data_IF_363458968227
#
_entry.id   IF_363458968227
#
_cell.length_a   1.000
_cell.length_b   1.000
_cell.length_c   1.000
_cell.angle_alpha   90.00
_cell.angle_beta   90.00
_cell.angle_gamma   90.00
#
_symmetry.space_group_name_H-M   'P 1'
#
loop_
_entity.id
_entity.type
_entity.pdbx_description
1 polymer ?
#
# COMPACT_ATOMS: atom_id res chain seq x y z
N UNK A 1 -2.56 14.93 1.47
CA UNK A 1 -3.13 13.64 1.83
C UNK A 1 -3.93 14.70 2.67
N UNK A 2 -5.01 13.75 3.48
CA UNK A 2 -6.00 14.27 4.63
C UNK A 2 -6.15 12.80 5.54
N UNK A 3 -6.33 13.00 6.60
CA UNK A 3 -6.45 11.56 7.60
C UNK A 3 -7.76 10.78 7.53
N UNK A 4 -7.41 9.51 6.98
CA UNK A 4 -8.97 9.11 7.07
C UNK A 4 -8.67 8.34 8.42
N UNK A 5 -10.06 7.91 8.78
CA UNK A 5 -10.09 6.86 10.08
C UNK A 5 -9.87 5.69 9.80
N UNK A 6 -8.91 5.05 10.84
CA UNK A 6 -7.96 3.93 11.04
C UNK A 6 -8.89 2.96 10.54
N UNK A 7 -9.98 2.94 11.38
CA UNK A 7 -11.17 1.71 11.19
C UNK A 7 -11.32 1.57 9.84
N UNK A 8 -11.68 2.83 8.82
CA UNK A 8 -11.78 2.40 7.81
C UNK A 8 -10.49 2.01 6.35
N UNK A 9 -9.41 1.85 6.96
CA UNK A 9 -8.13 1.45 6.37
C UNK A 9 -8.10 0.41 5.90
N UNK A 10 -8.96 -0.63 6.44
CA UNK A 10 -8.92 -2.22 5.62
C UNK A 10 -9.72 -2.13 4.00
N UNK A 11 -10.88 -1.18 4.03
CA UNK A 11 -11.21 -0.60 2.70
C UNK A 11 -11.18 -0.21 1.71
N UNK A 12 -9.47 0.30 2.17
CA UNK A 12 -8.61 0.43 0.88
C UNK A 12 -7.79 -0.98 0.30
N UNK A 13 -7.77 -2.12 0.85
CA UNK A 13 -6.87 -3.13 0.72
C UNK A 13 -8.23 -3.87 0.04
N UNK A 14 -8.97 -4.47 1.02
CA UNK A 14 -10.44 -5.30 0.63
C UNK A 14 -10.70 -5.58 -0.45
N UNK A 15 -10.84 -4.80 -1.74
CA UNK A 15 -10.68 -4.86 -3.02
C UNK A 15 -9.63 -5.44 -3.64
N UNK A 16 -8.50 -5.57 -3.82
CA UNK A 16 -7.32 -6.53 -3.88
C UNK A 16 -6.48 -5.92 -4.97
N UNK A 17 -6.30 -4.19 -4.56
CA UNK A 17 -5.53 -3.26 -4.95
C UNK A 17 -3.96 -4.10 -5.33
N UNK A 18 -3.32 -3.94 -6.36
CA UNK A 18 -1.98 -3.42 -6.43
C UNK A 18 -1.41 -2.38 -5.48
N UNK A 19 -0.92 -2.34 -4.68
CA UNK A 19 0.11 -1.49 -3.80
C UNK A 19 1.33 -1.59 -3.89
N UNK A 20 1.80 -0.26 -3.52
CA UNK A 20 3.33 0.29 -3.53
C UNK A 20 3.43 0.21 -1.98
N UNK A 21 4.54 -0.37 -1.83
CA UNK A 21 5.16 -0.30 -0.60
C UNK A 21 6.67 0.72 -0.14
N UNK A 22 6.29 1.34 0.45
CA UNK A 22 7.34 2.33 0.44
C UNK A 22 7.74 2.02 1.78
N UNK A 23 9.54 1.89 1.78
CA UNK A 23 10.93 1.97 3.22
C UNK A 23 11.48 2.73 3.25
N UNK A 24 11.74 2.78 4.48
CA UNK A 24 13.11 3.68 4.32
C UNK A 24 14.03 3.04 5.36
N UNK A 25 15.48 3.37 4.57
CA UNK A 25 16.50 2.81 6.09
C UNK A 25 17.92 3.95 6.08
N UNK A 26 17.77 5.26 7.30
CA UNK A 26 18.63 6.15 6.93
C UNK A 26 18.01 7.23 6.51
N UNK A 27 18.48 7.72 5.75
CA UNK A 27 18.28 8.50 4.92
C UNK A 27 17.44 8.53 3.45
N UNK A 28 17.60 6.83 3.20
CA UNK A 28 17.11 6.12 1.49
C UNK A 28 15.56 5.51 1.89
N UNK A 29 14.56 6.12 1.21
CA UNK A 29 13.67 5.49 0.80
C UNK A 29 13.61 4.75 -0.35
N UNK A 30 13.09 3.76 -0.44
CA UNK A 30 12.36 2.62 -1.65
C UNK A 30 10.96 2.49 -1.82
N UNK A 31 10.90 1.98 -3.14
CA UNK A 31 9.35 1.32 -3.25
C UNK A 31 9.96 0.19 -4.04
N UNK A 32 8.88 -0.47 -3.39
CA UNK A 32 8.34 -2.05 -4.49
C UNK A 32 7.07 -2.12 -4.64
N UNK A 33 6.57 -2.71 -5.77
CA UNK A 33 5.64 -2.82 -5.80
C UNK A 33 4.46 -4.18 -5.53
N UNK A 34 3.65 -4.28 -5.54
CA UNK A 34 2.80 -6.14 -4.58
C UNK A 34 1.32 -5.86 -4.76
N UNK A 35 1.44 -6.60 -5.31
CA UNK A 35 0.25 -7.61 -5.78
C UNK A 35 -0.66 -8.29 -5.07
N UNK A 36 0.11 -9.02 -4.24
CA UNK A 36 0.01 -10.06 -2.88
C UNK A 36 -0.24 -9.73 -1.57
N UNK A 37 -1.59 -8.82 -0.97
CA UNK A 37 -2.11 -8.53 0.04
C UNK A 37 -3.05 -8.59 0.69
N UNK A 38 -3.80 -8.76 1.81
CA UNK A 38 -4.40 -9.75 2.37
C UNK A 38 -5.07 -8.55 3.89
N UNK A 39 -6.37 -8.23 4.11
CA UNK A 39 -7.00 -7.93 5.23
C UNK A 39 -6.83 -9.01 6.27
N UNK A 40 -6.77 -8.93 7.12
CA UNK A 40 -6.83 -9.87 8.12
C UNK A 40 -7.78 -10.27 9.20
N UNK A 41 -8.50 -9.01 9.24
CA UNK A 41 -9.62 -8.77 10.27
C UNK A 41 -10.23 -7.44 9.99
N UNK A 42 -11.18 -7.04 10.41
CA UNK A 42 -12.03 -5.84 10.71
C UNK A 42 -10.88 -4.89 11.43
N UNK A 43 -9.84 -5.44 11.91
CA UNK A 43 -8.58 -4.19 12.31
C UNK A 43 -7.98 -4.04 11.37
N UNK A 44 -7.26 -2.57 11.81
CA UNK A 44 -5.93 -2.04 10.71
C UNK A 44 -4.71 -3.01 10.30
N UNK A 45 -5.36 -4.57 10.15
CA UNK A 45 -4.41 -5.32 10.19
C UNK A 45 -4.23 -5.70 8.72
N UNK A 46 -2.53 -6.07 7.96
CA UNK A 46 -2.45 -6.94 6.78
C UNK A 46 -1.73 -7.46 6.86
N UNK A 47 -1.51 -8.13 5.80
CA UNK A 47 -0.78 -9.01 5.48
C UNK A 47 0.28 -9.06 3.92
N UNK A 48 1.04 -8.78 3.50
CA UNK A 48 1.92 -8.61 2.48
C UNK A 48 2.74 -9.72 2.26
N UNK A 49 3.24 -11.06 0.90
CA UNK A 49 4.06 -11.33 0.44
C UNK A 49 5.40 -10.51 -0.09
N UNK A 50 6.17 -11.05 0.47
CA UNK A 50 7.67 -10.47 -0.16
C UNK A 50 9.04 -10.96 0.79
N UNK A 51 9.90 -11.11 0.21
CA UNK A 51 11.53 -11.49 1.34
C UNK A 51 13.12 -11.35 0.45
N UNK A 52 13.94 -11.76 0.82
CA UNK A 52 14.95 -11.32 0.51
C UNK A 52 15.25 -10.74 -0.96
N UNK A 53 14.40 -10.95 -1.91
CA UNK A 53 14.43 -10.66 -3.35
C UNK A 53 14.01 -9.21 -3.79
N UNK A 54 13.51 -8.72 -2.54
CA UNK A 54 12.78 -7.35 -2.97
C UNK A 54 13.89 -6.80 -2.07
N UNK A 55 14.87 -5.36 -2.23
CA UNK A 55 15.43 -4.46 -1.88
C UNK A 55 15.09 -3.98 -0.60
N UNK A 56 13.65 -4.30 -0.67
CA UNK A 56 12.51 -3.29 0.57
C UNK A 56 12.76 -4.15 1.71
N UNK A 57 12.75 -5.93 1.65
CA UNK A 57 12.60 -6.23 2.87
C UNK A 57 13.61 -5.91 3.83
N UNK A 58 15.00 -5.87 3.43
CA UNK A 58 15.69 -5.82 4.56
C UNK A 58 15.61 -4.41 5.39
N UNK A 59 15.00 -2.92 5.15
CA UNK A 59 14.32 -1.98 5.41
C UNK A 59 13.15 -2.40 6.34
N UNK A 60 12.21 -3.66 5.73
CA UNK A 60 11.14 -3.86 6.78
C UNK A 60 11.58 -4.50 8.04
N UNK A 61 13.05 -5.41 8.02
CA UNK A 61 12.73 -6.28 8.94
C UNK A 61 14.03 -5.29 9.85
N UNK A 62 14.80 -4.41 9.42
CA UNK A 62 15.74 -3.27 10.50
C UNK A 62 14.72 -2.21 10.84
N UNK A 63 13.96 -1.81 10.33
CA UNK A 63 13.31 -0.46 10.96
C UNK A 63 11.86 -1.01 11.36
N UNK A 64 11.11 -2.09 11.10
CA UNK A 64 9.60 -2.27 10.96
C UNK A 64 8.64 -1.61 11.09
N UNK A 65 8.92 -0.83 9.81
CA UNK A 65 8.17 0.83 9.28
C UNK A 65 8.10 0.34 7.78
N UNK A 66 6.81 0.75 7.43
CA UNK A 66 6.12 1.12 6.20
C UNK A 66 5.14 2.05 5.82
N UNK A 67 5.27 2.43 4.43
CA UNK A 67 3.84 2.90 4.20
C UNK A 67 3.28 2.49 2.90
N UNK A 68 1.98 1.52 2.88
CA UNK A 68 1.28 1.23 1.84
C UNK A 68 0.28 2.05 1.28
N UNK A 69 1.45 2.68 -0.03
CA UNK A 69 0.33 3.77 -0.96
C UNK A 69 -0.55 2.56 -2.11
N UNK A 70 -1.79 3.72 -2.03
CA UNK A 70 -2.15 2.92 -3.01
C UNK A 70 -2.73 3.47 -4.33
N UNK A 71 -1.79 3.45 -5.56
CA UNK A 71 -1.80 4.03 -6.83
C UNK A 71 -3.64 3.98 -7.40
N UNK A 72 -3.78 4.74 -8.58
CA UNK A 72 -5.05 4.93 -9.20
C UNK A 72 -4.67 4.23 -10.24
N UNK A 73 -5.53 3.62 -11.58
CA UNK A 73 -5.51 3.78 -12.33
C UNK A 73 -4.12 4.53 -13.87
N UNK A 74 -4.55 5.56 -13.48
CA UNK A 74 -3.33 6.43 -14.48
C UNK A 74 -1.90 6.06 -13.78
N UNK A 75 -1.42 5.62 -12.69
CA UNK A 75 -0.28 5.82 -12.39
C UNK A 75 0.31 3.74 -12.85
N UNK A 76 -0.63 3.12 -13.85
CA UNK A 76 0.01 2.18 -14.23
C UNK A 76 1.56 1.86 -14.91
N UNK A 77 2.18 2.52 -15.43
CA UNK A 77 3.21 2.89 -15.75
C UNK A 77 4.34 3.11 -14.45
N UNK A 78 4.39 3.91 -13.84
CA UNK A 78 5.10 3.72 -12.90
C UNK A 78 5.10 3.15 -11.97
N UNK A 79 3.95 2.10 -11.70
CA UNK A 79 3.29 0.55 -10.59
C UNK A 79 4.06 -0.04 -11.50
N UNK A 80 4.32 -0.59 -12.78
CA UNK A 80 5.09 -1.27 -13.36
C UNK A 80 6.45 -0.82 -13.48
N UNK A 81 7.06 0.09 -13.48
CA UNK A 81 8.24 0.67 -13.50
C UNK A 81 8.91 0.65 -12.63
N UNK A 82 8.18 0.69 -11.25
CA UNK A 82 8.72 0.18 -10.18
C UNK A 82 8.80 -1.13 -9.88
N UNK A 83 8.20 -1.87 -10.23
CA UNK A 83 8.51 -3.05 -9.76
C UNK A 83 9.18 -4.39 -11.09
N UNK A 84 9.62 -3.73 -11.74
CA UNK A 84 10.03 -3.95 -12.70
C UNK A 84 11.74 -3.53 -12.58
N UNK A 85 12.13 -2.68 -11.62
CA UNK A 85 13.54 -2.34 -11.48
C UNK A 85 13.99 -2.58 -9.55
N UNK A 86 15.10 -2.36 -9.33
CA UNK A 86 15.76 -2.81 -7.92
C UNK A 86 15.79 -1.30 -7.43
N UNK A 87 15.71 -1.14 -5.80
CA UNK A 87 16.12 0.06 -5.11
C UNK A 87 17.67 0.37 -4.83
N UNK A 88 18.42 -0.86 -5.34
CA UNK A 88 19.90 -1.00 -5.08
C UNK A 88 20.38 -0.45 -5.54
N UNK A 89 20.62 0.05 -6.69
CA UNK A 89 21.03 1.22 -8.27
C UNK A 89 20.24 2.05 -8.45
N UNK A 90 18.71 2.05 -8.15
CA UNK A 90 17.61 3.12 -8.33
C UNK A 90 17.33 3.81 -7.38
N UNK A 91 17.05 5.31 -7.91
CA UNK A 91 16.43 6.13 -6.91
C UNK A 91 14.98 6.49 -7.40
N UNK A 92 13.82 5.44 -7.05
CA UNK A 92 12.57 5.29 -7.77
C UNK A 92 12.08 6.31 -7.34
N UNK A 93 11.76 6.82 -6.31
CA UNK A 93 11.21 8.14 -6.02
C UNK A 93 11.68 9.50 -7.26
N UNK A 94 12.87 9.36 -7.60
CA UNK A 94 13.13 10.50 -8.76
C UNK A 94 13.45 9.88 -10.08
N UNK A 95 13.23 8.83 -9.77
CA UNK A 95 13.35 8.17 -11.80
C UNK A 95 11.58 8.17 -12.07
N UNK A 96 10.94 8.26 -10.99
CA UNK A 96 9.20 7.81 -11.12
C UNK A 96 8.31 9.60 -11.40
N UNK A 97 9.64 9.85 -10.98
CA UNK A 97 8.96 11.35 -10.42
C UNK A 97 8.00 11.44 -9.13
N UNK A 98 7.98 10.98 -8.48
CA UNK A 98 7.01 10.73 -7.08
C UNK A 98 7.04 11.47 -6.50
N UNK A 99 6.36 12.46 -5.53
CA UNK A 99 6.79 12.81 -4.39
C UNK A 99 6.47 12.25 -3.15
N UNK A 100 7.74 12.91 -2.39
CA UNK A 100 7.58 12.14 -1.05
C UNK A 100 6.80 13.43 0.26
N UNK A 101 5.87 12.75 0.77
CA UNK A 101 5.51 13.60 1.81
C UNK A 101 5.95 13.20 3.25
N UNK A 102 5.74 13.95 4.42
CA UNK A 102 6.02 13.48 5.42
C UNK A 102 4.70 12.48 6.13
N UNK A 103 4.90 11.42 6.23
CA UNK A 103 4.41 10.62 7.31
C UNK A 103 4.14 11.35 8.69
N UNK A 104 2.84 10.52 9.44
CA UNK A 104 2.95 10.99 10.92
C UNK A 104 3.32 10.31 11.80
N UNK A 105 3.36 9.11 11.48
CA UNK A 105 3.21 8.07 12.36
C UNK A 105 4.69 7.09 12.28
N UNK A 106 5.43 7.29 11.08
CA UNK A 106 6.71 6.26 11.00
C UNK A 106 7.32 6.99 9.79
N UNK A 107 8.62 6.37 9.88
CA UNK A 107 9.69 6.81 8.89
C UNK A 107 9.71 7.11 7.40
N UNK A 108 9.32 6.26 6.70
CA UNK A 108 8.80 6.11 5.82
C UNK A 108 7.48 7.42 5.23
N UNK A 109 8.10 7.93 3.67
CA UNK A 109 7.49 8.95 3.31
C UNK A 109 5.39 8.54 2.70
N UNK A 110 4.96 9.48 2.53
CA UNK A 110 3.58 8.66 1.87
C UNK A 110 4.13 9.32 0.17
N UNK A 111 3.43 8.89 -0.78
CA UNK A 111 3.46 9.06 -1.93
C UNK A 111 2.16 10.14 -2.68
N UNK A 112 2.48 11.39 -2.85
CA UNK A 112 1.43 12.31 -3.03
C UNK A 112 0.29 12.21 -4.23
N UNK A 113 0.94 11.26 -5.45
CA UNK A 113 0.43 11.28 -6.51
C UNK A 113 -0.54 9.15 -6.20
N UNK A 114 -0.64 9.29 -4.85
CA UNK A 114 -1.48 8.06 -4.85
C UNK A 114 -2.82 8.36 -4.47
N UNK A 115 -3.89 7.76 -4.59
CA UNK A 115 -5.14 7.82 -4.23
C UNK A 115 -5.21 7.76 -2.26
N UNK A 116 -4.65 6.67 -1.66
CA UNK A 116 -4.38 6.67 -0.49
C UNK A 116 -2.96 6.09 -0.08
N UNK A 117 -2.78 6.26 1.43
CA UNK A 117 -1.78 5.91 2.05
C UNK A 117 -2.20 5.02 3.00
N UNK A 118 -1.08 3.98 3.88
CA UNK A 118 -1.75 3.33 5.32
C UNK A 118 -0.20 3.50 5.69
N UNK A 119 0.00 4.05 6.81
CA UNK A 119 1.65 3.58 7.60
C UNK A 119 1.41 2.59 8.59
N UNK A 120 2.54 2.03 8.43
CA UNK A 120 2.06 0.55 9.11
C UNK A 120 3.34 0.16 9.83
N UNK A 121 3.22 -0.56 10.95
CA UNK A 121 4.47 -1.11 11.58
C UNK A 121 3.93 -2.75 11.50
N UNK A 122 5.70 -3.88 11.09
CA UNK A 122 5.35 -4.85 11.24
C UNK A 122 5.72 -5.24 12.49
N UNK A 123 4.14 -5.87 13.00
CA UNK A 123 4.36 -7.08 13.75
C UNK A 123 4.66 -8.44 13.86
N UNK A 124 5.05 -8.85 12.83
CA UNK A 124 5.04 -10.33 12.01
C UNK A 124 5.79 -10.85 11.25
N UNK A 125 6.71 -11.50 11.21
CA UNK A 125 7.08 -12.69 10.28
C UNK A 125 6.64 -13.94 9.91
N UNK A 126 6.24 -14.12 9.11
CA UNK A 126 5.61 -15.58 9.27
C UNK A 126 7.14 -16.45 8.12
N UNK A 127 8.22 -16.25 8.28
CA UNK A 127 9.61 -16.90 7.42
C UNK A 127 8.98 -17.53 6.35
N UNK A 128 8.79 -18.82 6.67
CA UNK A 128 8.15 -19.76 6.01
C UNK A 128 7.66 -19.22 5.41
N UNK A 129 6.91 -18.69 4.97
CA UNK A 129 6.01 -18.30 3.95
C UNK A 129 5.92 -16.78 2.74
N UNK A 130 7.10 -16.25 3.63
CA UNK A 130 7.44 -14.81 2.98
C UNK A 130 6.54 -13.56 3.27
N UNK A 131 5.77 -14.21 4.14
CA UNK A 131 4.46 -13.14 4.82
C UNK A 131 5.02 -12.22 6.07
N UNK A 132 4.98 -11.13 5.38
CA UNK A 132 5.28 -9.92 6.59
C UNK A 132 3.84 -9.16 7.19
N UNK A 133 3.72 -9.03 8.13
CA UNK A 133 2.43 -8.68 9.49
C UNK A 133 2.59 -7.56 9.65
N UNK A 134 1.26 -6.86 9.09
CA UNK A 134 1.83 -5.43 9.74
C UNK A 134 0.15 -4.68 10.20
N UNK A 135 0.60 -3.86 11.42
CA UNK A 135 -0.44 -3.34 11.82
C UNK A 135 -0.06 -1.29 11.54
N UNK A 136 -1.32 -1.21 11.08
CA UNK A 136 -1.74 0.14 10.13
C UNK A 136 -1.95 1.05 11.85
N UNK A 137 -1.24 2.38 12.23
CA UNK A 137 -0.93 3.52 12.53
C UNK A 137 -1.29 4.39 12.42
N UNK A 138 -1.67 4.71 10.79
CA UNK A 138 -2.63 6.13 11.07
C UNK A 138 -3.04 5.84 9.22
N UNK A 139 -4.04 6.11 8.25
CA UNK A 139 -4.68 6.09 7.16
C UNK A 139 -4.74 7.83 6.57
N UNK A 140 -4.50 7.75 5.01
CA UNK A 140 -4.80 9.06 4.52
C UNK A 140 -5.40 8.84 3.18
N UNK A 141 -6.69 9.43 2.78
CA UNK A 141 -7.56 9.85 1.83
C UNK A 141 -6.75 11.07 0.99
N UNK A 142 -6.65 11.21 -0.21
CA UNK A 142 -6.18 11.95 -1.40
C UNK A 142 -7.25 12.07 -2.24
N UNK A 143 -8.26 13.35 -1.65
CA UNK A 143 -9.55 13.36 -1.87
C UNK A 143 -9.36 14.52 -3.24
N UNK A 144 -8.13 15.21 -3.03
CA UNK A 144 -7.55 16.04 -4.33
C UNK A 144 -7.87 15.53 -5.69
N UNK A 145 -7.72 14.42 -6.17
CA UNK A 145 -7.56 12.87 -7.48
C UNK A 145 -9.07 13.17 -7.86
N UNK A 146 -8.43 13.35 -9.64
CA UNK A 146 -9.88 12.91 -10.15
C UNK A 146 -9.46 11.54 -10.21
N UNK A 147 -8.59 10.43 -10.93
CA UNK A 147 -9.11 9.17 -11.02
C UNK A 147 -9.44 8.74 -9.32
N UNK A 148 -10.08 8.12 -9.36
CA UNK A 148 -10.27 6.99 -8.26
C UNK A 148 -10.37 5.57 -8.56
N UNK A 149 -10.32 4.94 -10.00
CA UNK A 149 -9.89 3.44 -10.12
C UNK A 149 -8.80 3.22 -9.58
N UNK A 150 -8.73 1.69 -8.88
CA UNK A 150 -7.42 1.29 -8.56
C UNK A 150 -7.31 0.20 -9.41
N UNK A 151 -6.08 -0.75 -9.26
CA UNK A 151 -5.60 -1.40 -10.42
C UNK A 151 -5.40 -2.77 -9.80
N UNK A 152 -5.52 -3.75 -10.71
CA UNK A 152 -5.73 -5.40 -9.91
C UNK A 152 -4.95 -6.11 -11.09
N UNK A 153 -3.40 -6.68 -10.69
CA UNK A 153 -2.94 -7.47 -10.69
C UNK A 153 -3.49 -8.73 -11.64
N UNK A 154 -3.29 -9.54 -12.63
CA UNK A 154 -3.58 -10.74 -12.97
C UNK A 154 -3.06 -11.85 -12.86
N UNK A 155 -1.20 -11.09 -13.47
CA UNK A 155 -0.21 -12.28 -12.88
C UNK A 155 0.46 -12.53 -13.95
N UNK A 156 0.04 -12.16 -15.31
CA UNK A 156 0.46 -12.03 -16.44
C UNK A 156 1.16 -10.77 -17.05
N UNK A 157 1.58 -9.84 -16.14
CA UNK A 157 1.54 -8.83 -16.81
C UNK A 157 0.31 -7.73 -17.00
N UNK A 158 -0.83 -8.50 -17.47
CA UNK A 158 -2.13 -7.39 -17.17
C UNK A 158 -2.63 -7.47 -16.13
N UNK A 159 -3.45 -6.24 -16.64
CA UNK A 159 -4.32 -5.58 -14.99
C UNK A 159 -5.62 -5.15 -15.04
N UNK A 160 -6.73 -5.12 -14.57
CA UNK A 160 -7.64 -5.23 -14.72
C UNK A 160 -8.34 -3.77 -13.89
N UNK A 161 -8.82 -2.75 -14.51
CA UNK A 161 -9.35 -1.10 -13.36
C UNK A 161 -10.40 -1.29 -13.22
N UNK A 162 -10.80 -1.09 -11.75
CA UNK A 162 -11.84 -0.99 -11.38
C UNK A 162 -13.29 -0.90 -12.09
N UNK A 163 -14.08 -1.12 -12.37
CA UNK A 163 -15.65 -1.08 -12.93
C UNK A 163 -16.62 -0.44 -11.97
N UNK A 164 -18.21 -1.07 -12.20
CA UNK A 164 -18.87 -0.48 -11.51
C UNK A 164 -19.27 -0.56 -9.95
N UNK A 165 -19.29 0.75 -9.07
CA UNK A 165 -19.65 1.03 -7.79
C UNK A 165 -21.00 0.02 -7.78
N UNK A 166 -21.18 -0.67 -6.54
CA UNK A 166 -22.41 -1.36 -6.49
C UNK A 166 -22.62 -1.43 -5.16
N UNK A 167 -23.49 -0.47 -4.47
CA UNK A 167 -24.41 -0.42 -2.93
C UNK A 167 -24.94 -1.08 -1.93
N UNK A 168 -24.56 -2.09 -1.01
CA UNK A 168 -25.56 -2.69 -0.56
C UNK A 168 -25.29 -2.70 1.23
N UNK A 169 -24.61 -1.20 1.41
CA UNK A 169 -24.46 -1.19 2.58
C UNK A 169 -25.73 -1.52 3.70
N UNK A 170 -26.69 -1.32 3.04
CA UNK A 170 -28.43 -1.67 4.35
C UNK A 170 -28.48 -3.06 4.14
N UNK A 171 -28.51 -4.03 3.05
CA UNK A 171 -28.49 -5.37 3.83
C UNK A 171 -27.40 -5.76 4.34
N UNK A 172 -26.07 -5.22 4.45
CA UNK A 172 -24.98 -5.47 5.56
C UNK A 172 -24.65 -5.09 7.09
N UNK A 173 -25.73 -3.99 7.12
CA UNK A 173 -25.39 -3.16 8.26
C UNK A 173 -25.39 -3.68 9.79
N UNK A 174 -25.68 -5.56 9.76
CA UNK A 174 -25.54 -6.29 11.07
C UNK A 174 -23.88 -7.14 10.95
N UNK A 175 -23.28 -6.80 9.87
CA UNK A 175 -21.98 -7.33 9.46
C UNK A 175 -20.92 -6.51 9.26
N UNK A 176 -21.33 -5.08 9.05
CA UNK A 176 -20.41 -4.28 9.17
C UNK A 176 -19.69 -3.28 10.04
N UNK A 177 -18.56 -3.18 10.85
CA UNK A 177 -17.91 -2.50 12.10
C UNK A 177 -18.56 -1.11 11.99
N UNK A 178 -19.03 -0.92 13.29
CA UNK A 178 -19.00 0.46 13.26
C UNK A 178 -17.75 1.46 13.05
N UNK A 179 -18.44 2.69 11.74
CA UNK A 179 -17.73 3.63 11.39
C UNK A 179 -17.29 3.58 9.96
N UNK A 180 -17.72 2.18 9.72
CA UNK A 180 -17.46 2.01 8.04
C UNK A 180 -18.96 2.01 7.19
#
# INVERSE_FOLDING_TARGET
>A
MQALPLNRAFTLIEPGPVVLVVTREGDRSNIMTISWTMVLDFSPRFAITTGAWNHSFLALQHTRECVIAIPGADLLDKVVGIGTCSGVDTDKFRRFRLTPLPATQVAPPLIRECLASIECRVIDFVTQHGIVVLEAVAAHGNPARRERRMLHAVGDGSFIVDGRHLDRRVPMATKLPEGV
#
